data_IF_923102268806
#
_entry.id   IF_923102268806
#
_cell.length_a   1.000
_cell.length_b   1.000
_cell.length_c   1.000
_cell.angle_alpha   90.00
_cell.angle_beta   90.00
_cell.angle_gamma   90.00
#
_symmetry.space_group_name_H-M   'P 1'
#
loop_
_entity.id
_entity.type
_entity.pdbx_description
1 polymer ?
#
# COMPACT_ATOMS: atom_id res chain seq x y z
N UNK A 1 4.07 21.48 8.99
CA UNK A 1 2.59 21.85 8.43
C UNK A 1 3.23 22.81 7.73
N UNK A 2 2.29 22.95 6.13
CA UNK A 2 2.48 23.18 5.11
C UNK A 2 2.63 25.12 4.91
N UNK A 3 2.28 25.46 5.89
CA UNK A 3 1.95 27.11 5.48
C UNK A 3 1.07 28.06 4.54
N UNK A 4 -0.09 26.89 4.36
CA UNK A 4 -0.83 27.33 3.28
C UNK A 4 -2.07 27.86 3.82
N UNK A 5 -2.81 28.99 3.69
CA UNK A 5 -3.96 29.49 4.17
C UNK A 5 -5.12 28.08 3.48
N UNK A 6 -6.25 28.02 4.01
CA UNK A 6 -7.27 27.38 4.14
C UNK A 6 -8.02 27.34 2.41
N UNK A 7 -7.96 28.71 2.64
CA UNK A 7 -8.77 29.49 1.08
C UNK A 7 -7.76 28.98 -0.06
N UNK A 8 -6.49 28.58 -0.54
CA UNK A 8 -5.87 28.36 -1.61
C UNK A 8 -6.03 26.37 -1.61
N UNK A 9 -6.46 25.61 -0.10
CA UNK A 9 -6.27 24.42 -0.35
C UNK A 9 -7.67 24.43 -1.10
N UNK A 10 -8.72 25.21 -0.56
CA UNK A 10 -10.18 25.34 -1.13
C UNK A 10 -10.49 25.05 -2.87
N UNK A 11 -9.32 26.07 -3.29
CA UNK A 11 -9.47 26.83 -4.69
C UNK A 11 -8.96 25.85 -5.49
N UNK A 12 -7.82 25.14 -5.05
CA UNK A 12 -6.87 24.00 -5.58
C UNK A 12 -8.01 23.03 -6.00
N UNK A 13 -8.96 22.64 -4.67
CA UNK A 13 -9.58 21.41 -4.79
C UNK A 13 -10.86 21.92 -6.14
N UNK A 14 -11.40 23.19 -5.99
CA UNK A 14 -12.54 23.65 -6.61
C UNK A 14 -11.50 23.35 -8.20
N UNK A 15 -10.70 23.61 -8.45
CA UNK A 15 -10.16 23.82 -9.65
C UNK A 15 -9.93 22.56 -10.52
N UNK A 16 -10.01 21.53 -9.78
CA UNK A 16 -9.75 20.12 -9.69
C UNK A 16 -8.02 19.41 -10.07
N UNK A 17 -7.31 20.48 -9.32
CA UNK A 17 -5.63 20.15 -8.91
C UNK A 17 -5.75 19.22 -7.90
N UNK A 18 -6.20 19.56 -6.89
CA UNK A 18 -6.06 18.69 -5.43
C UNK A 18 -7.51 17.77 -5.45
N UNK A 19 -7.47 16.49 -5.87
CA UNK A 19 -8.13 15.37 -5.66
C UNK A 19 -9.19 15.50 -3.72
N UNK A 20 -9.77 15.75 -4.07
CA UNK A 20 -11.00 15.27 -2.43
C UNK A 20 -11.78 14.76 -2.40
N UNK A 21 -12.45 13.89 -1.83
CA UNK A 21 -13.55 13.06 -1.06
C UNK A 21 -14.33 14.05 -0.83
N UNK A 22 -15.39 14.00 0.11
CA UNK A 22 -16.65 14.46 0.78
C UNK A 22 -17.15 13.29 1.88
N UNK A 23 -16.89 13.80 3.06
CA UNK A 23 -17.30 12.83 3.99
C UNK A 23 -19.51 13.08 3.79
N UNK A 24 -19.93 12.25 4.93
CA UNK A 24 -21.50 12.53 4.88
C UNK A 24 -22.28 14.12 5.48
N UNK A 25 -21.17 14.39 5.70
CA UNK A 25 -21.68 15.87 6.81
C UNK A 25 -21.12 16.98 5.37
N UNK A 26 -20.60 16.70 3.71
CA UNK A 26 -20.26 17.48 3.18
C UNK A 26 -18.78 17.89 3.50
N UNK A 27 -17.77 17.40 4.43
CA UNK A 27 -16.76 18.14 4.46
C UNK A 27 -15.34 17.63 3.49
N UNK A 28 -14.61 18.38 2.80
CA UNK A 28 -13.69 18.08 2.00
C UNK A 28 -12.72 17.09 3.00
N UNK A 29 -12.44 15.85 2.04
CA UNK A 29 -11.17 15.38 3.05
C UNK A 29 -10.22 15.03 1.68
N UNK A 30 -9.16 15.54 1.84
CA UNK A 30 -7.96 15.31 0.97
C UNK A 30 -6.90 14.24 1.60
N UNK A 31 -6.75 13.06 1.05
CA UNK A 31 -5.91 11.68 1.37
C UNK A 31 -4.26 12.34 1.74
N UNK A 32 -3.58 11.66 1.97
CA UNK A 32 -2.08 11.65 2.10
C UNK A 32 -1.37 11.99 0.70
N UNK A 33 -1.91 10.85 0.15
CA UNK A 33 -1.53 10.30 -1.30
C UNK A 33 -1.77 11.52 -2.36
N UNK A 34 -2.99 11.98 -2.20
CA UNK A 34 -3.33 13.04 -3.00
C UNK A 34 -3.10 14.27 -3.00
N UNK A 35 -2.36 14.46 -1.57
CA UNK A 35 -1.79 15.78 -1.44
C UNK A 35 -0.20 15.63 -1.63
N UNK A 36 0.06 14.30 -1.54
CA UNK A 36 1.75 14.31 -2.03
C UNK A 36 1.44 14.65 -3.47
N UNK A 37 0.95 13.93 -4.24
CA UNK A 37 0.93 13.54 -5.49
C UNK A 37 0.47 15.34 -5.75
N UNK A 38 -0.43 16.09 -5.86
CA UNK A 38 -0.27 17.60 -5.62
C UNK A 38 0.58 18.30 -5.79
N UNK A 39 1.35 18.31 -4.27
CA UNK A 39 2.95 18.88 -4.25
C UNK A 39 4.06 18.60 -5.07
N UNK A 40 4.32 17.23 -5.32
CA UNK A 40 4.88 16.63 -6.27
C UNK A 40 4.89 17.28 -7.69
N UNK A 41 3.93 17.35 -8.16
CA UNK A 41 3.29 18.17 -9.16
C UNK A 41 3.09 19.67 -9.76
N UNK A 42 2.98 19.91 -8.10
CA UNK A 42 3.37 21.99 -7.92
C UNK A 42 4.85 21.70 -7.78
N UNK A 43 5.74 21.19 -7.85
CA UNK A 43 7.30 21.32 -7.35
C UNK A 43 6.89 21.78 -5.65
N UNK A 44 5.88 21.64 -4.84
CA UNK A 44 6.00 22.36 -3.58
C UNK A 44 6.86 21.52 -3.00
N UNK A 45 7.38 22.16 -1.69
CA UNK A 45 8.18 21.55 -0.42
C UNK A 45 7.18 20.06 0.19
N UNK A 46 7.89 18.98 0.22
CA UNK A 46 6.73 17.73 1.10
C UNK A 46 7.47 17.71 1.88
N UNK A 47 6.41 17.97 3.38
CA UNK A 47 6.95 17.31 4.92
C UNK A 47 7.37 16.21 5.23
N UNK A 48 8.33 16.04 5.31
CA UNK A 48 8.60 14.46 6.43
C UNK A 48 8.10 13.66 6.48
N UNK A 49 6.77 13.93 7.06
CA UNK A 49 5.66 13.32 7.39
C UNK A 49 4.80 12.87 6.69
N UNK A 50 4.73 13.80 5.82
CA UNK A 50 3.97 13.46 4.76
C UNK A 50 4.26 12.48 3.45
N UNK A 51 5.54 12.30 3.40
CA UNK A 51 6.48 11.55 2.75
C UNK A 51 6.18 10.02 3.55
N UNK A 52 6.21 10.09 4.68
CA UNK A 52 6.62 8.73 5.61
C UNK A 52 4.71 7.82 5.52
N UNK A 53 4.02 9.05 5.79
CA UNK A 53 2.61 8.53 5.40
C UNK A 53 2.09 7.58 4.34
N UNK A 54 2.62 8.59 3.52
CA UNK A 54 2.61 8.11 1.97
C UNK A 54 2.91 6.63 1.63
N UNK A 55 3.66 5.91 2.29
CA UNK A 55 5.19 5.34 2.38
C UNK A 55 4.50 4.01 3.42
N UNK A 56 3.75 3.41 3.52
CA UNK A 56 3.07 2.20 4.75
C UNK A 56 3.29 1.02 3.85
N UNK A 57 4.06 0.11 4.34
CA UNK A 57 4.09 -1.17 4.01
C UNK A 57 3.68 -2.21 4.54
N UNK A 58 3.02 -2.52 4.15
CA UNK A 58 1.74 -3.95 4.82
C UNK A 58 2.38 -5.36 4.55
N UNK A 59 2.62 -6.26 5.24
CA UNK A 59 2.99 -7.27 5.55
C UNK A 59 1.78 -8.22 6.12
N UNK A 60 1.00 -9.23 5.36
CA UNK A 60 0.00 -10.28 5.41
C UNK A 60 0.71 -11.43 5.14
N UNK A 61 0.95 -12.16 6.64
CA UNK A 61 1.26 -13.72 6.21
C UNK A 61 0.88 -14.20 7.53
N UNK A 62 0.30 -15.26 8.54
CA UNK A 62 -0.20 -15.73 9.62
C UNK A 62 0.76 -16.86 9.95
N UNK A 63 2.25 -17.10 9.11
CA UNK A 63 3.25 -17.24 9.99
C UNK A 63 4.06 -15.87 10.48
N UNK A 64 3.73 -16.28 12.01
CA UNK A 64 4.73 -15.10 13.02
C UNK A 64 5.98 -14.93 12.85
N UNK A 65 6.51 -16.18 12.38
CA UNK A 65 8.39 -16.04 12.36
C UNK A 65 8.47 -15.39 10.71
N UNK A 66 8.22 -15.64 9.24
CA UNK A 66 7.65 -15.21 8.38
C UNK A 66 7.55 -13.59 8.41
N UNK A 67 6.75 -13.09 9.38
CA UNK A 67 6.44 -11.99 9.62
C UNK A 67 7.15 -10.96 10.16
N UNK A 68 7.71 -11.66 11.43
CA UNK A 68 8.81 -10.79 12.12
C UNK A 68 10.17 -10.84 10.94
N UNK A 69 10.69 -11.78 10.41
CA UNK A 69 11.69 -11.73 9.95
C UNK A 69 11.56 -10.71 8.72
N UNK A 70 10.47 -10.51 7.84
CA UNK A 70 10.19 -9.86 7.02
C UNK A 70 10.27 -8.49 7.55
N UNK A 71 9.33 -8.21 8.88
CA UNK A 71 9.36 -6.74 9.22
C UNK A 71 11.03 -6.20 9.73
N UNK A 72 11.73 -6.73 9.79
CA UNK A 72 13.11 -6.93 10.92
C UNK A 72 13.84 -6.26 8.94
N UNK A 73 13.88 -6.92 7.95
CA UNK A 73 14.92 -6.74 7.23
C UNK A 73 13.88 -5.46 6.44
N UNK A 74 12.95 -5.66 6.29
CA UNK A 74 12.68 -4.24 5.53
C UNK A 74 12.19 -3.08 6.07
N UNK A 75 12.57 -3.10 7.35
CA UNK A 75 13.38 -2.00 8.60
C UNK A 75 14.68 -1.56 8.37
N UNK A 76 15.57 -2.39 8.15
CA UNK A 76 16.19 -2.02 7.87
C UNK A 76 16.63 -1.18 6.41
N UNK A 77 15.87 -1.82 5.50
CA UNK A 77 15.91 -1.83 4.22
C UNK A 77 15.25 0.11 3.85
N UNK A 78 14.21 0.31 5.00
CA UNK A 78 13.51 1.22 4.29
C UNK A 78 13.03 1.93 6.05
N UNK A 79 14.33 2.51 6.32
CA UNK A 79 14.13 3.16 7.43
C UNK A 79 13.19 4.24 8.14
N UNK A 80 13.03 4.88 6.70
CA UNK A 80 11.68 6.03 7.00
C UNK A 80 10.33 5.62 6.48
N UNK A 81 10.16 4.25 6.10
CA UNK A 81 8.64 3.79 5.77
C UNK A 81 8.21 3.17 7.40
N UNK A 82 6.80 3.18 7.08
CA UNK A 82 5.98 2.61 7.96
C UNK A 82 5.69 1.57 7.43
N UNK A 83 6.22 0.61 8.33
CA UNK A 83 6.32 -1.26 8.07
C UNK A 83 5.07 -2.01 9.32
N UNK A 84 4.11 -2.42 8.45
CA UNK A 84 3.02 -2.76 9.60
C UNK A 84 2.53 -4.05 9.23
N UNK A 85 2.04 -5.27 10.12
CA UNK A 85 1.98 -6.70 9.74
C UNK A 85 0.10 -6.98 10.27
N UNK A 86 -0.19 -7.80 9.48
CA UNK A 86 -1.31 -8.55 9.49
C UNK A 86 -1.44 -10.29 9.90
N UNK A 87 -1.68 -10.65 10.64
CA UNK A 87 -1.79 -11.98 10.77
C UNK A 87 -3.04 -12.76 9.88
N UNK A 88 -3.76 -11.97 9.68
CA UNK A 88 -4.97 -12.96 9.02
C UNK A 88 -5.94 -11.45 8.05
N UNK A 89 -6.87 -11.82 7.39
CA UNK A 89 -7.66 -11.07 6.88
C UNK A 89 -8.64 -10.07 7.15
N UNK A 90 -8.95 -10.00 8.32
CA UNK A 90 -9.58 -9.17 9.38
C UNK A 90 -8.65 -7.65 9.80
N UNK A 91 -7.36 -8.24 10.58
CA UNK A 91 -6.60 -7.84 10.54
C UNK A 91 -6.01 -6.13 9.52
N UNK A 92 -5.70 -7.70 8.28
CA UNK A 92 -5.43 -7.05 7.10
C UNK A 92 -6.18 -5.59 6.48
N UNK A 93 -7.53 -5.96 6.69
CA UNK A 93 -8.64 -5.02 6.33
C UNK A 93 -8.86 -3.66 7.10
N UNK A 94 -8.55 -3.93 8.26
CA UNK A 94 -8.88 -2.73 9.38
C UNK A 94 -7.38 -2.04 8.95
N UNK A 95 -6.00 -2.53 8.85
CA UNK A 95 -4.71 -1.87 8.16
C UNK A 95 -4.74 -1.37 7.37
N UNK A 96 -5.26 -1.71 6.03
CA UNK A 96 -5.56 -1.15 4.34
C UNK A 96 -6.48 0.03 4.94
N UNK A 97 -7.34 -0.14 6.16
CA UNK A 97 -8.68 1.11 5.79
C UNK A 97 -7.43 2.41 6.51
N UNK A 98 -7.33 1.95 7.54
CA UNK A 98 -6.65 2.81 8.92
C UNK A 98 -4.97 3.24 8.37
N UNK A 99 -4.18 2.30 7.68
CA UNK A 99 -2.82 2.94 7.54
C UNK A 99 -2.99 3.67 5.66
N UNK A 100 -3.61 3.18 5.11
CA UNK A 100 -3.72 3.31 3.74
C UNK A 100 -1.70 2.93 2.79
N UNK A 101 -1.73 1.52 3.16
CA UNK A 101 -0.46 1.48 2.58
C UNK A 101 -0.48 1.50 1.19
N UNK A 102 1.04 2.04 0.71
CA UNK A 102 1.42 2.04 -0.81
C UNK A 102 2.05 0.79 -1.53
N UNK A 103 2.29 -0.56 -0.30
CA UNK A 103 2.69 -1.51 -0.65
C UNK A 103 1.93 -2.88 0.08
N UNK A 104 1.31 -3.78 -0.19
CA UNK A 104 1.16 -4.38 0.26
C UNK A 104 1.72 -6.10 -0.23
N UNK A 105 2.59 -6.78 0.97
CA UNK A 105 3.23 -7.92 0.81
C UNK A 105 2.01 -9.37 1.20
N UNK A 106 1.62 -9.64 0.09
CA UNK A 106 0.64 -10.83 0.76
C UNK A 106 0.92 -12.03 0.36
N UNK A 107 1.15 -12.96 1.60
CA UNK A 107 0.80 -14.28 1.69
C UNK A 107 -0.98 -15.11 0.37
N UNK A 108 -0.29 -15.88 -0.05
CA UNK A 108 -1.53 -16.78 -1.32
C UNK A 108 -2.37 -17.44 -0.22
N UNK A 109 -2.00 -17.93 0.93
CA UNK A 109 -2.37 -19.18 1.34
C UNK A 109 -2.31 -19.12 3.39
N UNK A 110 -3.18 -18.61 3.29
CA UNK A 110 -3.48 -18.03 5.00
C UNK A 110 -4.91 -18.91 5.21
N UNK A 111 -4.99 -19.60 6.34
CA UNK A 111 -6.75 -20.08 6.68
C UNK A 111 -7.52 -19.07 6.87
N UNK A 112 -8.55 -19.68 6.11
CA UNK A 112 -9.65 -18.48 6.22
C UNK A 112 -9.69 -17.29 5.22
N UNK A 113 -8.71 -16.99 4.66
CA UNK A 113 -8.16 -16.39 3.12
C UNK A 113 -7.84 -16.57 2.22
N UNK A 114 -8.70 -16.12 1.04
CA UNK A 114 -8.11 -16.26 0.07
C UNK A 114 -7.13 -15.58 -0.81
N UNK A 115 -6.01 -15.59 -1.01
CA UNK A 115 -5.04 -13.88 -0.94
C UNK A 115 -5.80 -13.84 -2.32
N UNK A 116 -5.90 -14.22 -3.49
CA UNK A 116 -6.32 -14.20 -4.63
C UNK A 116 -7.46 -13.33 -4.85
N UNK A 117 -9.02 -13.88 -3.83
CA UNK A 117 -9.70 -12.45 -3.85
C UNK A 117 -9.44 -11.38 -3.11
N UNK A 118 -8.67 -11.66 -2.24
CA UNK A 118 -7.89 -10.01 -1.54
C UNK A 118 -7.64 -9.21 -2.57
N UNK A 119 -6.98 -9.35 -3.36
CA UNK A 119 -6.14 -8.71 -5.00
C UNK A 119 -7.89 -8.56 -5.49
N UNK A 120 -8.59 -9.03 -5.75
CA UNK A 120 -9.40 -8.51 -6.75
C UNK A 120 -10.32 -7.12 -5.84
N UNK A 121 -10.62 -7.64 -5.20
CA UNK A 121 -10.93 -6.91 -3.81
C UNK A 121 -10.73 -5.53 -3.91
N UNK A 122 -8.86 -5.04 -3.65
CA UNK A 122 -8.07 -4.64 -3.47
C UNK A 122 -8.41 -3.46 -5.05
N UNK A 123 -8.31 -4.50 -5.92
CA UNK A 123 -8.18 -3.40 -7.26
C UNK A 123 -9.65 -3.45 -7.86
N UNK A 124 -10.85 -3.62 -7.40
CA UNK A 124 -11.43 -3.31 -7.61
C UNK A 124 -12.56 -1.82 -6.88
N UNK A 125 -11.65 -1.66 -5.46
CA UNK A 125 -12.20 -0.40 -5.53
C UNK A 125 -11.17 0.81 -5.40
N UNK A 126 -12.12 1.69 -5.72
CA UNK A 126 -11.08 3.49 -6.09
C UNK A 126 -10.71 3.84 -4.79
N UNK A 127 -10.72 3.44 -3.70
CA UNK A 127 -9.41 3.63 -2.63
C UNK A 127 -8.64 2.74 -3.00
N UNK A 128 -8.37 1.66 -2.85
CA UNK A 128 -7.34 0.49 -2.77
C UNK A 128 -6.82 0.19 -4.36
N UNK A 129 -7.69 0.80 -5.17
CA UNK A 129 -7.36 -0.03 -6.28
C UNK A 129 -4.92 -0.09 -7.21
N UNK A 130 -4.75 1.02 -6.44
CA UNK A 130 -3.42 2.14 -6.54
C UNK A 130 -2.43 0.90 -5.56
N UNK A 131 -2.79 0.16 -4.78
CA UNK A 131 -1.99 -0.75 -3.91
C UNK A 131 -1.41 -1.00 -4.39
N UNK A 132 -0.03 -1.42 -4.60
CA UNK A 132 0.81 -2.23 -5.07
C UNK A 132 0.60 -3.67 -4.25
N UNK A 133 0.74 -4.85 -5.24
CA UNK A 133 0.17 -5.87 -4.14
C UNK A 133 1.52 -6.97 -5.18
N UNK A 134 2.59 -6.92 -3.89
CA UNK A 134 3.37 -8.26 -4.22
C UNK A 134 3.25 -9.69 -3.26
N UNK A 135 2.22 -10.55 -4.30
CA UNK A 135 1.95 -12.03 -4.03
C UNK A 135 3.43 -12.78 -3.35
N UNK A 136 2.94 -13.26 -2.47
CA UNK A 136 4.24 -14.77 -2.11
C UNK A 136 3.18 -16.29 -1.78
N UNK A 137 3.97 -17.25 -2.19
CA UNK A 137 3.21 -18.34 -2.26
C UNK A 137 4.72 -19.57 -1.88
N UNK A 138 4.84 -20.53 -0.92
CA UNK A 138 5.32 -21.70 -0.80
C UNK A 138 4.55 -22.58 -2.11
N UNK A 139 3.79 -22.47 -2.85
CA UNK A 139 3.29 -23.40 -3.33
C UNK A 139 3.14 -22.58 -5.27
N UNK A 140 4.57 -22.25 -5.62
CA UNK A 140 4.36 -21.91 -6.66
C UNK A 140 3.86 -22.52 -8.01
N UNK A 141 3.11 -22.42 -8.97
CA UNK A 141 2.59 -22.75 -10.16
C UNK A 141 2.52 -21.65 -11.60
N UNK A 142 2.85 -22.45 -12.90
CA UNK A 142 2.39 -21.06 -13.46
C UNK A 142 1.35 -20.81 -13.70
N UNK A 143 0.03 -21.52 -13.30
CA UNK A 143 -1.36 -21.34 -13.51
C UNK A 143 -1.66 -20.43 -12.26
N UNK A 144 -0.84 -20.67 -11.24
CA UNK A 144 -1.13 -19.88 -9.61
C UNK A 144 -0.56 -18.77 -9.57
N UNK A 145 0.83 -18.46 -10.94
CA UNK A 145 1.08 -17.22 -11.27
C UNK A 145 0.30 -16.07 -11.94
N UNK A 146 0.01 -16.74 -13.28
CA UNK A 146 -0.95 -16.43 -14.12
C UNK A 146 -2.31 -16.00 -13.67
N UNK A 147 -3.18 -16.57 -12.60
CA UNK A 147 -3.99 -16.31 -12.24
C UNK A 147 -4.19 -14.79 -11.05
N UNK A 148 -2.83 -14.67 -10.02
CA UNK A 148 -2.67 -13.69 -9.05
C UNK A 148 -2.28 -12.59 -10.03
N UNK A 149 -1.65 -12.25 -10.80
CA UNK A 149 -1.39 -11.37 -12.05
C UNK A 149 -3.00 -10.90 -12.58
N UNK A 150 -3.73 -11.57 -13.47
CA UNK A 150 -4.86 -11.45 -13.74
C UNK A 150 -6.06 -10.77 -12.25
N UNK A 151 -5.78 -11.60 -11.16
CA UNK A 151 -6.66 -10.98 -10.16
C UNK A 151 -5.66 -9.42 -9.43
N UNK A 152 -4.48 -8.92 -10.26
CA UNK A 152 -4.43 -7.22 -10.09
C UNK A 152 -3.01 -7.52 -9.06
N UNK A 153 -1.95 -8.71 -8.80
CA UNK A 153 -0.86 -8.80 -8.23
C UNK A 153 0.06 -8.28 -9.15
N UNK A 154 0.93 -7.38 -8.85
CA UNK A 154 2.09 -6.91 -9.86
C UNK A 154 3.49 -8.12 -9.78
N UNK A 155 3.46 -9.00 -8.64
CA UNK A 155 4.58 -9.64 -8.51
C UNK A 155 3.71 -11.01 -8.21
N UNK A 156 4.65 -12.41 -8.52
CA UNK A 156 4.13 -13.07 -7.32
C UNK A 156 5.77 -13.84 -7.38
N UNK A 157 6.26 -13.89 -5.89
CA UNK A 157 7.11 -14.33 -5.11
C UNK A 157 7.20 -15.97 -4.71
N UNK A 158 8.08 -16.39 -4.86
CA UNK A 158 7.69 -18.25 -4.45
C UNK A 158 8.97 -18.36 -3.35
N UNK A 159 8.36 -18.86 -2.77
CA UNK A 159 9.04 -18.77 -0.92
C UNK A 159 9.94 -20.14 -1.50
N UNK A 160 11.15 -20.52 -0.31
CA UNK A 160 11.83 -19.17 -0.04
C UNK A 160 12.33 -18.17 -1.35
N UNK A 161 12.68 -17.19 -1.16
CA UNK A 161 13.23 -15.82 -1.97
C UNK A 161 14.15 -15.31 -1.18
N UNK A 162 14.97 -14.41 -1.81
CA UNK A 162 15.92 -13.69 -1.59
C UNK A 162 15.37 -12.19 -1.43
N UNK A 163 15.65 -11.92 -0.06
CA UNK A 163 15.19 -10.36 0.27
C UNK A 163 15.25 -8.86 -0.85
N UNK A 164 16.54 -9.35 -1.66
CA UNK A 164 16.72 -8.33 -2.42
C UNK A 164 15.82 -8.20 -3.92
N UNK A 165 15.26 -9.86 -4.06
CA UNK A 165 13.95 -9.53 -4.76
C UNK A 165 12.71 -8.68 -4.29
N UNK A 166 12.38 -9.11 -3.18
CA UNK A 166 11.50 -8.37 -2.44
C UNK A 166 11.61 -6.81 -2.36
N UNK A 167 12.89 -6.40 -1.92
CA UNK A 167 13.10 -4.93 -1.90
C UNK A 167 13.19 -4.32 -3.53
N UNK A 168 13.32 -5.29 -4.61
CA UNK A 168 13.83 -4.49 -5.61
C UNK A 168 12.27 -4.18 -6.01
N UNK A 169 11.25 -4.82 -5.74
CA UNK A 169 9.58 -5.00 -5.89
C UNK A 169 9.18 -4.00 -5.31
N UNK A 170 9.58 -3.56 -4.07
CA UNK A 170 8.88 -2.52 -3.02
C UNK A 170 9.41 -1.35 -3.84
N UNK A 171 10.91 -0.93 -4.09
CA UNK A 171 11.57 0.02 -4.68
C UNK A 171 10.60 0.71 -5.83
N UNK A 172 10.30 -0.13 -7.00
CA UNK A 172 9.61 -0.16 -8.02
C UNK A 172 8.31 0.33 -7.83
N UNK A 173 7.89 0.23 -6.73
CA UNK A 173 6.24 0.25 -6.38
C UNK A 173 6.63 1.67 -5.72
N UNK A 174 7.07 2.35 -5.41
CA UNK A 174 7.98 3.63 -4.63
C UNK A 174 8.01 4.50 -5.48
N UNK A 175 8.42 4.65 -6.75
CA UNK A 175 9.14 5.06 -7.94
C UNK A 175 7.55 5.84 -8.65
#
# INVERSE_FOLDING_TARGET
MLGVAVGSVANWIDKGQLRAGRTPGGHRRVTARHLLEFLRVQKLPIPEELESASSTILIVDDEAAVGDWLMAELKAEFPRHRIVQARDGFEAGELITSEAPAVVILDLKMPGLNGFEVCRRLKSRQSTRHIHIIAMTAYYSADAEQQILSSGASVLLRKPFEIDALVSEIRKAME
#
